data_IF_886909546847
#
_entry.id   IF_886909546847
#
_cell.length_a   1.000
_cell.length_b   1.000
_cell.length_c   1.000
_cell.angle_alpha   90.00
_cell.angle_beta   90.00
_cell.angle_gamma   90.00
#
_symmetry.space_group_name_H-M   'P 1'
#
loop_
_entity.id
_entity.type
_entity.pdbx_description
1 polymer ?
#
# COMPACT_ATOMS: atom_id res chain seq x y z
N UNK A 1 8.71 20.09 13.46
CA UNK A 1 7.95 20.00 12.20
C UNK A 1 8.52 18.32 11.59
N UNK A 2 9.91 18.32 11.75
CA UNK A 2 10.07 17.16 10.81
C UNK A 2 9.62 15.87 11.36
N UNK A 3 9.97 15.97 13.07
CA UNK A 3 9.75 14.88 13.47
C UNK A 3 8.10 14.28 13.10
N UNK A 4 7.16 15.18 12.77
CA UNK A 4 5.77 15.22 13.02
C UNK A 4 5.83 14.54 11.45
N UNK A 5 6.38 15.02 10.23
CA UNK A 5 5.87 14.26 9.50
C UNK A 5 6.22 12.92 9.23
N UNK A 6 7.65 12.91 9.59
CA UNK A 6 8.41 11.18 9.62
C UNK A 6 7.27 10.72 10.00
N UNK A 7 6.81 10.57 11.57
CA UNK A 7 5.45 9.91 12.35
C UNK A 7 4.12 9.93 11.06
N UNK A 8 4.16 10.85 10.46
CA UNK A 8 3.04 10.97 10.02
C UNK A 8 3.01 9.26 8.84
N UNK A 9 4.21 9.81 8.16
CA UNK A 9 4.39 8.77 7.25
C UNK A 9 4.29 7.58 7.35
N UNK A 10 4.73 7.04 9.05
CA UNK A 10 5.01 6.03 9.34
C UNK A 10 3.34 5.45 9.43
N UNK A 11 2.35 6.23 9.99
CA UNK A 11 1.14 6.19 10.17
C UNK A 11 0.31 6.06 9.17
N UNK A 12 0.40 6.66 7.68
CA UNK A 12 0.20 6.57 6.88
C UNK A 12 0.17 5.46 6.22
N UNK A 13 1.90 4.52 5.86
CA UNK A 13 2.18 3.32 5.34
C UNK A 13 1.45 2.17 6.24
N UNK A 14 1.07 2.70 7.73
CA UNK A 14 0.47 1.43 8.08
C UNK A 14 -0.94 1.63 7.51
N UNK A 15 -1.76 2.60 7.37
CA UNK A 15 -2.97 2.73 6.86
C UNK A 15 -3.13 1.61 5.46
N UNK A 16 -1.88 2.36 4.63
CA UNK A 16 -2.09 1.32 3.36
C UNK A 16 -1.48 -0.20 3.26
N UNK A 17 -0.94 -0.23 4.49
CA UNK A 17 -1.24 -1.61 4.65
C UNK A 17 -1.98 -2.50 4.84
N UNK A 18 -2.93 -1.90 5.97
CA UNK A 18 -3.67 -2.42 6.43
C UNK A 18 -4.99 -2.38 5.53
N UNK A 19 -5.45 -1.40 4.53
CA UNK A 19 -6.26 -1.45 3.38
C UNK A 19 -6.31 -2.57 2.84
N UNK A 20 -4.81 -2.51 2.15
CA UNK A 20 -4.23 -3.62 1.04
C UNK A 20 -4.55 -5.11 1.35
N UNK A 21 -4.27 -5.32 2.98
CA UNK A 21 -4.48 -6.93 3.43
C UNK A 21 -5.61 -7.09 3.48
N UNK A 22 -7.20 -5.90 3.38
CA UNK A 22 -8.36 -6.44 3.34
C UNK A 22 -8.66 -7.02 2.18
N UNK A 23 -8.25 -6.47 1.00
CA UNK A 23 -8.29 -6.99 -0.36
C UNK A 23 -8.53 -8.54 -0.81
N UNK A 24 -9.78 -8.76 -1.43
CA UNK A 24 -10.19 -10.16 -1.67
C UNK A 24 -8.70 -10.22 -2.84
N UNK A 25 -8.31 -11.74 -2.33
CA UNK A 25 -6.85 -11.75 -3.72
C UNK A 25 -5.49 -11.46 -3.05
N UNK A 26 -5.25 -10.55 -2.03
CA UNK A 26 -4.13 -10.25 -2.07
C UNK A 26 -3.61 -11.23 -0.20
N UNK A 27 -2.66 -12.14 -0.82
CA UNK A 27 -2.61 -13.03 0.45
C UNK A 27 -1.55 -12.62 1.12
N UNK A 28 -0.51 -11.37 0.78
CA UNK A 28 -0.28 -10.84 1.79
C UNK A 28 1.10 -9.23 1.38
N UNK A 29 1.45 -9.07 2.36
CA UNK A 29 2.55 -8.03 1.84
C UNK A 29 3.49 -8.40 1.44
N UNK A 30 4.74 -8.33 1.10
CA UNK A 30 5.97 -8.20 0.55
C UNK A 30 7.37 -7.44 1.47
N UNK A 31 7.91 -7.88 2.25
CA UNK A 31 8.73 -7.33 2.72
C UNK A 31 10.11 -7.45 2.44
N UNK A 32 10.74 -6.52 2.72
CA UNK A 32 12.39 -6.67 2.73
C UNK A 32 12.73 -5.96 0.56
N UNK A 33 11.94 -5.61 0.15
CA UNK A 33 12.08 -4.55 -1.37
C UNK A 33 11.99 -3.60 -1.26
N UNK A 34 11.78 -2.83 0.06
CA UNK A 34 11.91 -1.26 -0.35
C UNK A 34 12.88 -1.28 0.94
N UNK A 35 13.63 -0.52 1.19
CA UNK A 35 14.98 -0.12 2.28
C UNK A 35 14.53 0.51 3.20
N UNK A 36 14.41 0.33 4.04
CA UNK A 36 13.84 0.93 5.59
C UNK A 36 12.09 0.65 5.76
N UNK A 37 11.52 0.50 4.55
CA UNK A 37 9.87 0.94 4.99
C UNK A 37 9.58 -0.31 4.60
N UNK A 38 9.95 -1.42 4.84
CA UNK A 38 8.87 -2.76 4.20
C UNK A 38 8.70 -2.97 3.10
N UNK A 39 6.88 -2.93 3.43
CA UNK A 39 6.48 -3.05 2.14
C UNK A 39 5.70 -2.16 1.62
N UNK A 40 5.78 -0.74 2.42
CA UNK A 40 4.89 0.30 2.00
C UNK A 40 6.19 1.28 1.67
N UNK A 41 6.07 2.32 0.84
CA UNK A 41 6.96 3.44 0.36
C UNK A 41 5.90 4.84 0.13
N UNK A 42 5.76 5.48 1.39
CA UNK A 42 4.84 6.69 0.97
C UNK A 42 6.03 7.68 0.64
N UNK A 43 5.91 8.57 -0.50
CA UNK A 43 6.79 9.35 -0.43
C UNK A 43 6.17 10.84 -1.31
N UNK A 44 6.97 11.84 -1.55
CA UNK A 44 6.14 13.02 -2.37
C UNK A 44 5.47 13.91 -0.80
N UNK A 45 5.32 15.50 -1.21
CA UNK A 45 4.29 15.90 -0.29
C UNK A 45 3.18 15.44 -0.14
N UNK A 46 2.25 15.89 0.98
CA UNK A 46 1.34 15.29 1.08
C UNK A 46 0.52 14.04 1.12
N UNK A 47 1.83 12.54 0.96
CA UNK A 47 2.02 11.10 0.84
C UNK A 47 1.34 11.42 -0.61
N UNK A 48 1.74 12.01 -1.96
CA UNK A 48 1.22 12.07 -3.23
C UNK A 48 1.40 10.38 -3.95
N UNK A 49 2.65 9.75 -3.18
CA UNK A 49 2.86 8.33 -4.09
C UNK A 49 3.05 7.29 -3.00
N UNK A 50 2.06 6.53 -3.21
CA UNK A 50 1.87 5.42 -1.93
C UNK A 50 2.56 4.03 -3.28
N UNK A 51 3.57 3.38 -2.56
CA UNK A 51 4.01 2.64 -3.56
C UNK A 51 3.68 0.98 -2.71
N UNK A 52 3.43 -0.26 -3.01
CA UNK A 52 3.34 -1.44 -2.36
C UNK A 52 3.26 -2.74 -2.90
N UNK A 53 4.19 -3.31 -2.13
CA UNK A 53 4.60 -5.08 -2.61
C UNK A 53 3.72 -5.69 -2.07
N UNK A 54 3.34 -6.70 -2.72
CA UNK A 54 1.72 -7.43 -2.58
C UNK A 54 2.26 -8.64 -3.08
N UNK A 55 2.01 -9.86 -2.36
CA UNK A 55 1.67 -11.33 -2.91
C UNK A 55 0.41 -11.52 -3.06
N UNK A 56 0.31 -11.88 -4.64
CA UNK A 56 -1.32 -12.17 -4.77
C UNK A 56 -1.80 -13.91 -4.65
N UNK A 57 -3.19 -13.88 -3.92
CA UNK A 57 -3.29 -15.10 -3.78
C UNK A 57 -3.20 -16.24 -5.21
N UNK A 58 -3.01 -17.41 -5.11
CA UNK A 58 -3.08 -18.22 -6.37
C UNK A 58 -4.43 -18.31 -7.25
N UNK A 59 -4.24 -17.99 -8.55
CA UNK A 59 -5.55 -18.04 -9.38
C UNK A 59 -6.04 -16.53 -9.04
N UNK A 60 -5.61 -15.50 -8.29
CA UNK A 60 -6.18 -14.26 -8.35
C UNK A 60 -5.93 -13.33 -9.48
N UNK A 61 -7.32 -12.75 -10.17
CA UNK A 61 -6.82 -11.68 -11.75
C UNK A 61 -6.07 -10.50 -10.82
N UNK A 62 -4.93 -10.81 -11.13
CA UNK A 62 -3.71 -9.53 -10.94
C UNK A 62 -3.92 -8.27 -11.07
N UNK A 63 -4.47 -7.66 -12.31
CA UNK A 63 -5.03 -6.40 -12.77
C UNK A 63 -6.28 -6.00 -11.92
N UNK A 64 -7.18 -6.54 -11.96
CA UNK A 64 -8.60 -6.25 -10.83
C UNK A 64 -8.28 -6.19 -9.44
N UNK A 65 -7.59 -6.92 -9.20
CA UNK A 65 -7.16 -6.98 -7.22
C UNK A 65 -5.95 -5.72 -7.18
N UNK A 66 -5.50 -5.53 -7.99
CA UNK A 66 -4.54 -4.20 -8.12
C UNK A 66 -5.12 -2.87 -8.17
N UNK A 67 -6.31 -3.16 -9.06
CA UNK A 67 -7.10 -1.87 -9.17
C UNK A 67 -8.00 -1.68 -8.06
N UNK A 68 -8.35 -2.75 -7.05
CA UNK A 68 -9.06 -2.54 -6.19
C UNK A 68 -8.17 -2.36 -4.90
N UNK A 69 -6.71 -2.60 -4.87
CA UNK A 69 -5.73 -1.85 -3.28
C UNK A 69 -5.63 -1.08 -3.91
N UNK A 70 -5.42 -0.23 -5.76
CA UNK A 70 -4.97 1.10 -5.43
C UNK A 70 -6.54 1.83 -5.06
N UNK A 71 -7.89 1.76 -5.43
CA UNK A 71 -9.27 2.99 -4.76
C UNK A 71 -9.24 2.30 -3.34
N UNK A 72 -8.65 1.50 -2.75
CA UNK A 72 -9.20 1.01 -1.46
C UNK A 72 -8.18 1.76 -0.73
N UNK A 73 -6.64 1.67 -0.81
CA UNK A 73 -5.27 2.65 -0.12
C UNK A 73 -6.24 3.87 -0.42
N UNK A 74 -6.34 4.23 -1.31
CA UNK A 74 -6.88 5.72 -1.77
C UNK A 74 -7.53 6.40 -0.99
N UNK A 75 -9.09 5.00 -0.31
CA UNK A 75 -9.71 5.84 0.28
C UNK A 75 -9.70 6.06 1.63
N UNK A 76 -8.98 4.55 1.98
CA UNK A 76 -8.61 4.88 3.59
C UNK A 76 -7.76 5.76 3.83
N UNK A 77 -6.78 5.96 3.16
CA UNK A 77 -5.94 7.29 3.91
C UNK A 77 -6.38 8.27 3.29
N UNK A 78 -7.41 8.71 2.36
CA UNK A 78 -8.16 10.11 2.88
C UNK A 78 -9.55 10.10 3.65
N UNK A 79 -9.69 8.76 4.19
CA UNK A 79 -10.61 8.54 5.17
C UNK A 79 -10.25 8.96 7.08
N UNK A 80 -9.23 8.45 6.77
CA UNK A 80 -8.48 8.44 8.10
C UNK A 80 -7.47 8.96 8.63
N UNK A 81 -6.98 10.04 7.42
CA UNK A 81 -5.71 10.94 7.88
C UNK A 81 -5.77 11.88 6.80
N UNK A 82 -6.90 11.78 5.90
CA UNK A 82 -7.23 13.15 5.20
C UNK A 82 -6.26 13.56 3.69
N UNK A 83 -5.46 12.10 3.59
CA UNK A 83 -4.34 12.26 2.93
C UNK A 83 -4.93 11.40 1.18
N UNK A 84 -5.01 12.20 0.02
CA UNK A 84 -5.25 11.79 -1.07
C UNK A 84 -4.13 11.75 -2.09
N UNK A 85 -3.51 10.28 -2.14
CA UNK A 85 -2.17 10.14 -2.75
C UNK A 85 -2.97 10.39 -4.67
N UNK A 86 -2.00 10.73 -4.90
CA UNK A 86 -2.32 11.03 -7.07
C UNK A 86 -1.72 10.15 -7.30
N UNK A 87 -0.82 8.62 -6.61
CA UNK A 87 -0.25 7.75 -7.34
C UNK A 87 -0.37 6.47 -6.64
N UNK A 88 -1.32 5.56 -6.67
CA UNK A 88 -0.76 4.22 -5.96
C UNK A 88 -0.25 2.86 -6.45
N UNK A 89 0.66 2.78 -6.46
CA UNK A 89 1.62 1.86 -7.31
C UNK A 89 1.48 0.31 -6.36
N UNK A 90 1.21 -0.49 -7.32
CA UNK A 90 0.76 -1.72 -6.63
C UNK A 90 1.86 -2.62 -7.41
N UNK A 91 2.65 -2.95 -6.46
CA UNK A 91 4.02 -4.02 -7.35
C UNK A 91 3.40 -5.37 -6.62
N UNK A 92 3.54 -6.08 -7.74
CA UNK A 92 2.92 -7.86 -7.67
C UNK A 92 4.36 -8.17 -7.54
N UNK A 93 4.83 -8.61 -6.27
CA UNK A 93 6.27 -8.99 -6.49
C UNK A 93 6.02 -10.93 -5.97
N UNK A 94 4.92 -11.57 -5.64
CA UNK A 94 5.38 -12.93 -5.23
C UNK A 94 3.41 -13.55 -6.12
N UNK A 95 3.30 -14.95 -6.27
CA UNK A 95 2.14 -15.12 -6.25
C UNK A 95 2.58 -16.61 -5.30
N UNK A 96 0.98 -16.44 -4.16
CA UNK A 96 1.10 -17.92 -3.62
C UNK A 96 0.82 -18.99 -4.11
N UNK A 97 1.49 -19.81 -3.51
CA UNK A 97 1.26 -21.53 -4.25
C UNK A 97 0.03 -22.08 -3.80
N UNK A 98 -0.78 -22.95 -4.59
CA UNK A 98 -2.01 -23.66 -4.53
C UNK A 98 -1.68 -24.35 -3.04
#
# INVERSE_FOLDING_TARGET
MEGSASVATDVLASYAADAAREVEGVAGLVEGRLPRQGAVRISGDDAATVELHVELAWGAPAQEVGQEVQRRVADYLERMAGARPLTVDVVVDEIAHP
#
